data_IF_000722746560
#
_entry.id   IF_000722746560
#
_cell.length_a   1.000
_cell.length_b   1.000
_cell.length_c   1.000
_cell.angle_alpha   90.00
_cell.angle_beta   90.00
_cell.angle_gamma   90.00
#
_symmetry.space_group_name_H-M   'P 1'
#
loop_
_entity.id
_entity.type
_entity.pdbx_description
1 polymer ?
#
# COMPACT_ATOMS: atom_id res chain seq x y z
N UNK A 1 -5.35 7.59 -43.58
CA UNK A 1 -5.59 7.46 -42.00
C UNK A 1 -5.89 5.54 -42.29
N UNK A 2 -4.54 5.24 -42.09
CA UNK A 2 -4.59 3.49 -41.84
C UNK A 2 -4.54 3.22 -40.56
N UNK A 3 -5.68 3.24 -39.98
CA UNK A 3 -5.86 1.87 -38.65
C UNK A 3 -5.41 1.03 -38.96
N UNK A 4 -3.77 0.44 -39.10
CA UNK A 4 -3.36 -0.44 -38.84
C UNK A 4 -3.92 -1.22 -37.46
N UNK A 5 -4.93 -1.76 -37.44
CA UNK A 5 -5.54 -2.79 -36.60
C UNK A 5 -3.40 -3.50 -36.43
N UNK A 6 -3.64 -2.70 -34.97
CA UNK A 6 -2.55 -2.99 -34.10
C UNK A 6 -2.20 -4.60 -33.51
N UNK A 7 -1.19 -5.43 -34.37
CA UNK A 7 -0.61 -6.65 -34.36
C UNK A 7 -1.12 -7.08 -33.23
N UNK A 8 -1.74 -8.21 -33.11
CA UNK A 8 -2.45 -9.18 -32.50
C UNK A 8 -0.61 -9.71 -32.61
N UNK A 9 -0.37 -9.37 -30.99
CA UNK A 9 0.99 -9.89 -30.44
C UNK A 9 0.37 -11.72 -30.27
N UNK A 10 1.46 -13.10 -30.90
CA UNK A 10 1.02 -14.30 -31.62
C UNK A 10 1.18 -14.55 -29.44
N UNK A 11 1.44 -13.88 -28.48
CA UNK A 11 2.02 -14.57 -27.33
C UNK A 11 1.03 -13.83 -26.26
N UNK A 12 -0.17 -12.51 -26.59
CA UNK A 12 -1.02 -12.36 -25.76
C UNK A 12 -1.75 -13.77 -25.06
N UNK A 13 -2.26 -15.08 -26.37
CA UNK A 13 -3.75 -15.76 -25.61
C UNK A 13 -2.00 -16.34 -24.20
N UNK A 14 -0.67 -16.78 -24.88
CA UNK A 14 -0.18 -17.24 -23.29
C UNK A 14 0.33 -16.31 -22.02
N UNK A 15 0.48 -15.17 -22.43
CA UNK A 15 0.25 -13.96 -21.47
C UNK A 15 -1.06 -13.98 -20.65
N UNK A 16 -2.28 -13.93 -20.92
CA UNK A 16 -3.49 -14.34 -20.47
C UNK A 16 -3.94 -15.87 -19.74
N UNK A 17 -3.26 -16.59 -20.56
CA UNK A 17 -3.06 -17.93 -19.39
C UNK A 17 -2.27 -17.78 -18.47
N UNK A 18 -1.43 -17.67 -18.32
CA UNK A 18 -0.04 -17.28 -17.74
C UNK A 18 -0.96 -16.48 -16.39
N UNK A 19 -1.19 -15.44 -16.55
CA UNK A 19 -2.01 -14.32 -15.77
C UNK A 19 -3.15 -15.34 -14.89
N UNK A 20 -4.36 -16.06 -15.77
CA UNK A 20 -5.16 -16.99 -15.09
C UNK A 20 -4.45 -17.77 -14.64
N UNK A 21 -3.12 -18.42 -14.75
CA UNK A 21 -2.20 -19.43 -13.19
C UNK A 21 -2.33 -18.90 -12.32
N UNK A 22 -1.80 -17.14 -12.48
CA UNK A 22 -1.42 -16.51 -10.97
C UNK A 22 -2.67 -16.20 -10.02
N UNK A 23 -3.96 -16.29 -11.27
CA UNK A 23 -5.16 -15.83 -10.33
C UNK A 23 -5.68 -17.18 -9.32
N UNK A 24 -5.31 -18.12 -10.47
CA UNK A 24 -5.74 -19.60 -9.65
C UNK A 24 -5.01 -19.59 -8.96
N UNK A 25 -3.44 -19.73 -8.38
CA UNK A 25 -2.49 -19.67 -6.92
C UNK A 25 -2.99 -18.92 -6.11
N UNK A 26 -3.25 -17.49 -6.51
CA UNK A 26 -3.85 -16.43 -5.69
C UNK A 26 -5.16 -17.06 -4.91
N UNK A 27 -6.16 -17.76 -5.63
CA UNK A 27 -7.51 -17.98 -4.91
C UNK A 27 -6.91 -19.27 -4.08
N UNK A 28 -5.89 -20.19 -4.28
CA UNK A 28 -5.83 -21.58 -3.76
C UNK A 28 -5.35 -20.88 -2.69
N UNK A 29 -4.36 -20.05 -2.48
CA UNK A 29 -3.54 -19.32 -1.20
C UNK A 29 -4.58 -19.19 -0.31
N UNK A 30 -5.60 -18.11 -0.27
CA UNK A 30 -6.96 -17.55 -0.15
C UNK A 30 -7.62 -18.97 0.28
N UNK A 31 -8.04 -19.52 -0.42
CA UNK A 31 -8.57 -20.69 -0.28
C UNK A 31 -7.95 -21.67 0.69
N UNK A 32 -6.58 -22.00 0.58
CA UNK A 32 -6.03 -22.70 1.75
C UNK A 32 -5.97 -22.29 2.94
N UNK A 33 -5.99 -20.99 3.06
CA UNK A 33 -5.19 -20.19 4.05
C UNK A 33 -7.03 -20.17 4.75
N UNK A 34 -7.90 -19.90 4.32
CA UNK A 34 -9.52 -20.20 4.92
C UNK A 34 -9.55 -21.77 5.62
N UNK A 35 -9.22 -22.57 4.68
CA UNK A 35 -9.75 -23.89 4.97
C UNK A 35 -8.77 -24.33 5.93
N UNK A 36 -7.20 -24.07 6.35
CA UNK A 36 -6.36 -24.16 7.41
C UNK A 36 -6.52 -23.20 8.75
N UNK A 37 -7.37 -22.59 8.58
CA UNK A 37 -8.13 -21.45 9.95
C UNK A 37 -9.04 -22.13 10.65
N UNK A 38 -9.63 -23.11 10.26
CA UNK A 38 -10.82 -23.96 11.26
C UNK A 38 -9.88 -25.17 11.93
N UNK A 39 -9.73 -25.45 12.81
CA UNK A 39 -9.29 -27.03 13.60
C UNK A 39 -10.45 -28.14 12.83
N UNK A 40 -9.03 -28.39 11.93
CA UNK A 40 -10.28 -29.70 11.41
C UNK A 40 -8.99 -31.07 11.91
N UNK A 41 -9.40 -32.28 12.06
CA UNK A 41 -8.94 -33.23 13.05
C UNK A 41 -7.74 -33.80 12.21
N UNK A 42 -7.38 -33.57 10.98
CA UNK A 42 -6.49 -34.06 10.58
C UNK A 42 -4.83 -33.04 10.45
N UNK A 43 -4.91 -31.74 11.02
CA UNK A 43 -3.71 -30.97 11.68
C UNK A 43 -3.71 -30.12 12.97
N UNK A 44 -3.25 -30.54 13.34
CA UNK A 44 -2.50 -29.83 15.13
C UNK A 44 -2.33 -28.23 14.46
N UNK A 45 -2.86 -27.40 15.25
CA UNK A 45 -2.60 -25.85 15.34
C UNK A 45 -0.90 -25.74 15.12
N UNK A 46 -0.77 -25.87 14.08
CA UNK A 46 0.96 -25.08 14.53
C UNK A 46 1.22 -23.97 13.25
N UNK A 47 0.79 -22.43 13.75
CA UNK A 47 0.67 -21.62 13.17
C UNK A 47 2.17 -21.67 12.06
N UNK A 48 2.85 -22.07 12.42
CA UNK A 48 4.41 -22.02 11.50
C UNK A 48 4.17 -23.00 9.87
N UNK A 49 3.65 -23.95 10.31
CA UNK A 49 3.27 -24.51 8.81
C UNK A 49 2.82 -23.76 7.83
N UNK A 50 1.31 -23.40 8.28
CA UNK A 50 0.84 -22.64 7.16
C UNK A 50 1.56 -21.43 7.13
N UNK A 51 2.10 -20.35 7.45
CA UNK A 51 3.31 -19.28 7.25
C UNK A 51 4.00 -19.86 5.90
N UNK A 52 4.96 -20.81 6.44
CA UNK A 52 5.57 -21.36 5.43
C UNK A 52 4.73 -22.50 4.09
N UNK A 53 3.66 -22.40 3.85
CA UNK A 53 3.09 -23.33 3.13
C UNK A 53 2.68 -21.87 1.94
N UNK A 54 2.03 -20.76 2.53
CA UNK A 54 1.48 -19.72 2.07
C UNK A 54 2.84 -18.80 1.37
N UNK A 55 3.81 -18.84 2.17
CA UNK A 55 5.18 -18.26 1.38
C UNK A 55 5.52 -18.74 0.42
N UNK A 56 5.54 -20.44 0.38
CA UNK A 56 5.99 -20.88 -0.74
C UNK A 56 5.19 -20.27 -1.99
N UNK A 57 3.92 -21.15 -1.82
CA UNK A 57 2.72 -20.36 -2.82
C UNK A 57 2.94 -19.18 -3.44
N UNK A 58 3.12 -18.13 -2.68
CA UNK A 58 3.00 -16.81 -2.90
C UNK A 58 4.34 -16.76 -3.30
N UNK A 59 5.61 -16.99 -2.63
CA UNK A 59 7.02 -16.95 -4.05
C UNK A 59 6.78 -17.59 -5.20
N UNK A 60 6.35 -18.67 -5.39
CA UNK A 60 5.87 -18.93 -6.95
C UNK A 60 5.13 -18.49 -7.42
N UNK A 61 4.01 -18.36 -7.15
CA UNK A 61 2.94 -17.05 -7.81
C UNK A 61 4.16 -15.75 -8.26
N UNK A 62 4.79 -15.18 -7.56
CA UNK A 62 5.49 -13.55 -7.69
C UNK A 62 6.67 -14.22 -8.95
N UNK A 63 7.12 -15.63 -8.39
CA UNK A 63 8.25 -15.96 -9.68
C UNK A 63 7.47 -16.04 -11.41
N UNK A 64 6.24 -16.83 -11.27
CA UNK A 64 5.46 -16.80 -12.35
C UNK A 64 5.25 -15.47 -13.16
N UNK A 65 4.88 -14.59 -11.91
CA UNK A 65 4.20 -12.91 -12.43
C UNK A 65 5.62 -12.16 -13.10
N UNK A 66 6.42 -12.62 -12.72
CA UNK A 66 7.68 -11.57 -12.61
C UNK A 66 8.68 -12.03 -14.19
N UNK A 67 8.56 -13.35 -14.65
CA UNK A 67 8.81 -13.81 -15.78
C UNK A 67 7.63 -13.75 -16.89
N UNK A 68 6.69 -13.16 -16.90
CA UNK A 68 5.63 -12.63 -17.77
C UNK A 68 6.03 -11.10 -18.71
N UNK A 69 5.52 -11.04 -19.63
CA UNK A 69 5.90 -9.96 -20.32
C UNK A 69 5.46 -8.51 -19.84
N UNK A 70 4.54 -8.43 -19.12
CA UNK A 70 4.04 -7.69 -17.91
C UNK A 70 4.72 -7.55 -16.40
N UNK A 71 5.60 -8.52 -16.08
CA UNK A 71 6.41 -8.74 -15.09
C UNK A 71 8.04 -7.88 -15.42
N UNK A 72 8.28 -8.17 -16.46
CA UNK A 72 9.82 -7.75 -17.02
C UNK A 72 9.34 -6.42 -17.58
N UNK A 73 8.43 -5.78 -18.29
CA UNK A 73 7.85 -4.48 -18.14
C UNK A 73 7.95 -3.49 -16.67
N UNK A 74 7.16 -3.83 -15.65
CA UNK A 74 7.02 -3.69 -14.51
C UNK A 74 8.55 -3.38 -14.01
N UNK A 75 10.03 -4.22 -14.39
CA UNK A 75 10.96 -4.31 -13.96
C UNK A 75 11.73 -2.85 -14.79
N UNK A 76 11.47 -3.04 -16.14
CA UNK A 76 12.19 -1.84 -16.85
C UNK A 76 11.35 -0.38 -16.45
N UNK A 77 10.19 -0.40 -16.11
CA UNK A 77 9.87 0.78 -15.59
C UNK A 77 10.21 1.66 -14.08
N UNK A 78 10.65 0.22 -13.21
CA UNK A 78 11.15 0.12 -12.00
C UNK A 78 12.91 0.66 -11.89
N UNK A 79 13.48 0.59 -13.22
CA UNK A 79 14.59 1.17 -13.15
C UNK A 79 14.75 2.26 -13.83
N UNK A 80 13.67 2.81 -14.62
CA UNK A 80 13.51 4.13 -15.43
C UNK A 80 12.96 5.11 -14.62
N UNK A 81 11.92 4.74 -13.76
CA UNK A 81 11.34 5.58 -12.57
C UNK A 81 12.74 5.77 -11.15
N UNK A 82 13.83 4.77 -10.97
CA UNK A 82 14.82 5.01 -10.49
C UNK A 82 16.35 6.47 -10.95
N UNK A 83 16.00 6.33 -12.43
CA UNK A 83 16.88 6.83 -13.12
C UNK A 83 16.36 8.73 -13.07
N UNK A 84 14.92 8.77 -13.11
CA UNK A 84 14.20 9.65 -12.67
C UNK A 84 14.18 10.82 -11.57
N UNK A 85 13.76 9.76 -10.18
CA UNK A 85 13.93 9.53 -8.94
C UNK A 85 15.28 10.63 -8.17
N UNK A 86 16.38 9.98 -9.31
CA UNK A 86 17.97 10.97 -8.92
C UNK A 86 17.85 12.32 -9.84
N UNK A 87 17.12 12.40 -10.74
CA UNK A 87 16.68 14.21 -11.36
C UNK A 87 15.69 14.80 -10.27
N UNK A 88 15.65 14.52 -9.02
CA UNK A 88 14.58 15.13 -8.15
C UNK A 88 15.94 15.57 -7.15
N UNK A 89 16.09 16.79 -7.45
CA UNK A 89 17.34 17.53 -6.45
C UNK A 89 16.31 17.67 -5.35
N UNK A 90 16.45 17.09 -4.61
CA UNK A 90 16.17 17.53 -3.32
C UNK A 90 16.65 18.78 -2.96
N UNK A 91 15.59 19.42 -2.15
CA UNK A 91 15.97 20.82 -1.45
C UNK A 91 16.83 20.61 -0.70
N UNK A 92 17.79 21.82 -0.42
CA UNK A 92 18.82 21.82 0.48
C UNK A 92 18.46 21.57 1.88
N UNK A 93 19.26 21.07 2.83
CA UNK A 93 18.51 20.75 4.19
C UNK A 93 18.30 22.45 5.09
N UNK A 94 19.35 23.18 4.40
CA UNK A 94 18.71 24.60 5.10
C UNK A 94 17.22 24.82 4.38
N UNK A 95 17.16 24.56 3.32
CA UNK A 95 15.62 25.50 2.90
C UNK A 95 14.80 24.56 3.56
N UNK A 96 14.51 23.25 3.61
CA UNK A 96 13.53 22.37 4.19
C UNK A 96 13.71 22.64 6.12
N UNK A 97 15.10 22.80 6.20
CA UNK A 97 14.86 22.98 8.14
C UNK A 97 13.81 24.22 8.15
N UNK A 98 14.26 25.51 7.22
CA UNK A 98 13.71 26.89 7.25
C UNK A 98 12.34 26.84 6.86
N UNK A 99 11.73 26.19 6.37
CA UNK A 99 10.22 25.73 5.88
C UNK A 99 9.36 24.77 7.05
N UNK A 100 10.51 23.56 7.35
CA UNK A 100 9.59 23.41 8.95
C UNK A 100 9.67 23.84 9.61
N UNK A 101 10.47 24.79 10.25
CA UNK A 101 10.56 25.41 11.56
C UNK A 101 9.49 26.53 11.42
N UNK A 102 9.47 27.18 10.27
CA UNK A 102 8.06 28.25 10.08
C UNK A 102 6.82 27.68 10.14
N UNK A 103 6.51 26.30 10.03
CA UNK A 103 5.45 25.44 9.91
C UNK A 103 5.16 25.43 11.50
N UNK A 104 6.35 24.68 12.42
CA UNK A 104 5.94 24.70 13.25
C UNK A 104 5.81 25.66 14.39
N UNK A 105 6.23 26.92 13.97
CA UNK A 105 5.55 27.71 14.44
C UNK A 105 4.41 28.45 14.54
N UNK A 106 3.94 28.47 13.14
CA UNK A 106 2.59 28.43 12.69
C UNK A 106 1.26 27.32 13.90
N UNK A 107 2.10 26.34 13.23
CA UNK A 107 0.94 25.26 14.02
C UNK A 107 1.03 25.32 15.76
N UNK A 108 2.12 26.03 16.19
CA UNK A 108 2.05 25.52 17.60
C UNK A 108 1.38 27.23 17.91
N UNK A 109 1.13 28.32 17.21
CA UNK A 109 0.46 29.45 17.70
C UNK A 109 -1.26 29.04 17.92
N UNK A 110 -1.66 28.07 16.43
CA UNK A 110 -2.56 28.24 16.12
C UNK A 110 -3.02 27.24 17.08
N UNK A 111 -2.43 26.14 17.19
CA UNK A 111 -2.87 25.42 18.69
C UNK A 111 -3.11 25.66 19.90
N UNK A 112 -2.17 26.78 19.79
CA UNK A 112 -2.23 27.56 21.32
C UNK A 112 -3.84 28.54 21.60
N UNK A 113 -4.28 28.97 20.06
CA UNK A 113 -5.67 29.55 20.06
C UNK A 113 -6.83 28.85 19.59
N UNK A 114 -6.32 27.43 19.33
CA UNK A 114 -7.82 26.88 19.69
C UNK A 114 -7.22 26.49 20.70
N UNK A 115 -6.77 25.87 21.73
CA UNK A 115 -6.72 25.61 22.81
C UNK A 115 -7.24 26.54 23.88
N UNK A 116 -6.66 27.56 23.54
CA UNK A 116 -7.47 28.73 24.76
C UNK A 116 -8.83 29.13 24.11
N UNK A 117 -9.25 29.12 22.82
CA UNK A 117 -10.85 28.81 22.44
C UNK A 117 -11.76 28.13 23.29
N UNK A 118 -11.31 26.70 22.75
CA UNK A 118 -11.69 25.50 23.67
C UNK A 118 -12.33 25.25 25.10
N UNK A 119 -11.01 26.24 25.48
CA UNK A 119 -10.78 26.24 27.28
C UNK A 119 -11.99 27.30 27.86
N UNK A 120 -12.26 28.78 26.58
CA UNK A 120 -12.92 29.80 27.04
C UNK A 120 -14.78 28.85 27.08
N UNK A 121 -15.03 28.14 25.62
CA UNK A 121 -16.12 27.82 25.70
C UNK A 121 -16.19 26.58 26.38
N UNK A 122 -15.56 25.80 27.06
CA UNK A 122 -15.61 24.58 28.04
C UNK A 122 -16.04 25.42 29.36
N UNK A 123 -15.71 26.44 29.94
CA UNK A 123 -16.18 27.24 30.72
C UNK A 123 -17.16 28.61 31.13
N UNK A 124 -17.71 28.45 30.14
CA UNK A 124 -19.11 29.23 29.41
C UNK A 124 -19.98 27.90 29.56
N UNK A 125 -20.05 27.00 29.09
CA UNK A 125 -20.88 25.73 29.43
C UNK A 125 -20.83 24.99 30.98
N UNK A 126 -19.60 24.74 31.46
CA UNK A 126 -19.48 24.87 32.78
C UNK A 126 -20.26 25.53 33.71
N UNK A 127 -20.30 26.97 33.49
CA UNK A 127 -21.07 28.57 34.10
C UNK A 127 -22.35 27.75 34.27
N UNK A 128 -22.94 27.73 32.25
CA UNK A 128 -24.23 27.35 32.36
C UNK A 128 -25.11 26.53 32.76
N UNK A 129 -24.02 25.35 33.17
CA UNK A 129 -24.47 23.72 33.63
C UNK A 129 -25.27 24.16 34.63
N UNK A 130 -23.98 25.16 35.53
CA UNK A 130 -23.63 25.09 37.05
C UNK A 130 -25.04 25.95 37.95
N UNK A 131 -25.96 26.56 36.55
CA UNK A 131 -26.89 27.37 37.15
C UNK A 131 -28.03 26.78 36.91
N UNK A 132 -28.05 25.58 35.81
CA UNK A 132 -29.39 25.11 35.89
C UNK A 132 -29.56 23.59 36.44
N UNK A 133 -28.27 23.06 37.85
CA UNK A 133 -28.90 22.50 39.15
C UNK A 133 -29.15 23.24 40.09
#
# INVERSE_FOLDING_TARGET
MLVSNENQDPNTILDKFRWGLVLVLIAFVVWGNFYFSEPNDIYQPNSIVRIIAVVIISLLALFIAITTRKGKLFLSFLQESRKELRKVVWPTRKETTQTTLLIAAITIVVGLALWGMDSFFRSVIFYLTSIGR
#
